data_IF_223109871759
#
_entry.id   IF_223109871759
#
_cell.length_a   1.000
_cell.length_b   1.000
_cell.length_c   1.000
_cell.angle_alpha   90.00
_cell.angle_beta   90.00
_cell.angle_gamma   90.00
#
_symmetry.space_group_name_H-M   'P 1'
#
loop_
_entity.id
_entity.type
_entity.pdbx_description
1 polymer ?
#
# COMPACT_ATOMS: atom_id res chain seq x y z
N UNK A 1 -2.99 2.46 -14.67
CA UNK A 1 -4.26 1.76 -13.98
C UNK A 1 -4.70 1.14 -13.01
N UNK A 2 -5.44 0.84 -11.92
CA UNK A 2 -5.32 -0.52 -11.04
C UNK A 2 -5.95 -1.54 -11.45
N UNK A 3 -5.58 -2.66 -10.79
CA UNK A 3 -5.58 -4.06 -10.97
C UNK A 3 -5.69 -4.77 -9.87
N UNK A 4 -6.90 -5.45 -9.72
CA UNK A 4 -7.28 -6.12 -8.13
C UNK A 4 -6.76 -7.26 -8.37
N UNK A 5 -5.86 -7.99 -7.55
CA UNK A 5 -5.03 -9.20 -6.89
C UNK A 5 -5.93 -10.24 -7.42
N UNK A 6 -5.90 -11.18 -8.01
CA UNK A 6 -6.57 -12.21 -8.48
C UNK A 6 -6.34 -13.31 -7.42
N UNK A 7 -6.79 -13.81 -6.49
CA UNK A 7 -6.23 -14.90 -5.44
C UNK A 7 -7.90 -16.14 -5.29
N UNK A 8 -7.47 -17.14 -4.68
CA UNK A 8 -8.26 -18.29 -5.12
C UNK A 8 -8.50 -18.02 -3.54
N UNK A 9 -8.26 -18.18 -2.72
CA UNK A 9 -9.25 -17.99 -1.56
C UNK A 9 -8.71 -16.99 -0.77
N UNK A 10 -9.75 -16.15 0.21
CA UNK A 10 -9.41 -15.36 1.30
C UNK A 10 -8.04 -15.45 2.45
N UNK A 11 -7.46 -16.80 2.57
CA UNK A 11 -6.32 -17.16 3.30
C UNK A 11 -5.27 -16.89 2.34
N UNK A 12 -5.27 -17.47 1.05
CA UNK A 12 -4.35 -16.44 -0.34
C UNK A 12 -3.52 -15.30 0.14
N UNK A 13 -5.19 -14.47 -0.05
CA UNK A 13 -4.87 -12.82 0.11
C UNK A 13 -4.29 -12.70 1.65
N UNK A 14 -4.90 -12.72 2.42
CA UNK A 14 -4.21 -12.88 3.70
C UNK A 14 -2.47 -12.82 3.88
N UNK A 15 -2.53 -14.33 3.20
CA UNK A 15 -0.73 -14.17 3.85
C UNK A 15 0.23 -13.73 2.63
N UNK A 16 -0.31 -13.44 1.54
CA UNK A 16 0.35 -12.44 0.61
C UNK A 16 0.56 -11.16 0.93
N UNK A 17 -0.57 -10.71 1.60
CA UNK A 17 -0.19 -9.53 2.05
C UNK A 17 0.15 -9.27 3.17
N UNK A 18 -0.03 -10.07 4.42
CA UNK A 18 1.27 -9.80 5.43
C UNK A 18 2.53 -10.02 4.97
N UNK A 19 3.32 -11.02 3.90
CA UNK A 19 4.40 -11.40 3.50
C UNK A 19 4.92 -9.98 3.06
N UNK A 20 4.03 -9.17 2.19
CA UNK A 20 4.27 -7.95 1.58
C UNK A 20 4.45 -6.64 2.88
N UNK A 21 3.71 -6.51 3.95
CA UNK A 21 3.98 -6.28 5.29
C UNK A 21 5.27 -6.47 6.22
N UNK A 22 5.43 -7.78 6.16
CA UNK A 22 6.65 -7.71 6.41
C UNK A 22 8.55 -7.63 6.05
N UNK A 23 7.66 -7.87 4.29
CA UNK A 23 8.78 -8.39 3.96
C UNK A 23 8.74 -7.20 2.40
N UNK A 24 8.43 -5.51 2.67
CA UNK A 24 8.53 -4.88 1.87
C UNK A 24 10.10 -4.45 0.85
N UNK A 25 9.79 -4.16 -0.52
CA UNK A 25 11.02 -3.32 -1.02
C UNK A 25 10.77 -2.06 -1.05
N UNK A 26 9.88 -1.20 -0.90
CA UNK A 26 9.50 0.26 -0.46
C UNK A 26 8.49 0.42 0.60
N UNK A 27 8.57 1.26 1.58
CA UNK A 27 7.83 1.81 2.11
C UNK A 27 7.17 3.41 2.57
N UNK A 28 5.73 3.76 2.05
CA UNK A 28 5.90 5.10 2.35
C UNK A 28 4.29 5.06 2.85
N UNK A 29 4.41 6.18 3.77
CA UNK A 29 4.16 6.96 4.94
C UNK A 29 2.76 8.30 3.90
N UNK A 30 1.69 8.45 4.14
CA UNK A 30 0.63 9.34 4.09
C UNK A 30 -0.29 9.72 5.15
N UNK A 31 0.38 11.01 5.83
CA UNK A 31 -0.23 11.32 6.54
C UNK A 31 -1.60 13.00 6.08
N UNK A 32 -2.36 12.70 6.42
CA UNK A 32 -3.62 13.83 5.85
C UNK A 32 -4.54 13.69 7.08
N UNK A 33 -5.45 14.85 6.59
CA UNK A 33 -6.61 14.92 7.81
C UNK A 33 -7.57 13.64 8.13
N UNK A 34 -7.51 12.60 7.23
CA UNK A 34 -8.51 11.58 7.73
C UNK A 34 -7.34 10.97 8.68
N UNK A 35 -6.18 11.09 8.64
CA UNK A 35 -4.97 9.93 9.53
C UNK A 35 -3.90 9.33 8.90
N UNK A 36 -2.98 8.52 9.27
CA UNK A 36 -1.71 8.27 8.93
C UNK A 36 -2.02 6.98 8.14
N UNK A 37 -1.54 6.77 7.04
CA UNK A 37 -1.88 5.55 6.39
C UNK A 37 -0.43 4.68 5.72
N UNK A 38 0.19 3.53 5.73
CA UNK A 38 1.06 3.30 5.30
C UNK A 38 0.86 1.99 4.24
N UNK A 39 1.79 2.30 2.85
CA UNK A 39 1.77 1.47 1.70
C UNK A 39 2.79 0.84 2.01
N UNK A 40 2.75 -0.26 1.49
CA UNK A 40 3.78 -1.04 1.35
C UNK A 40 4.19 -1.78 0.16
N UNK A 41 5.16 -1.83 -0.48
CA UNK A 41 5.03 -2.35 -1.90
C UNK A 41 6.33 -3.29 -1.88
N UNK A 42 5.63 -4.21 -2.90
CA UNK A 42 6.69 -5.52 -2.95
C UNK A 42 6.46 -5.79 -4.64
N UNK A 43 7.56 -5.10 -5.29
CA UNK A 43 7.89 -4.76 -6.94
C UNK A 43 6.57 -4.22 -7.47
N UNK A 44 5.48 -4.82 -7.73
CA UNK A 44 4.23 -3.51 -8.48
C UNK A 44 3.27 -3.95 -7.74
N UNK A 45 3.09 -4.87 -6.36
CA UNK A 45 2.27 -5.23 -5.39
C UNK A 45 1.70 -3.97 -4.24
N UNK A 46 0.96 -3.54 -3.79
CA UNK A 46 0.98 -2.98 -2.90
C UNK A 46 -0.54 -2.98 -1.73
N UNK A 47 0.29 -2.94 -0.38
CA UNK A 47 -0.71 -3.15 0.46
C UNK A 47 -0.63 -1.51 0.93
N UNK A 48 -2.36 -1.20 1.57
CA UNK A 48 -2.47 -0.18 2.67
C UNK A 48 -2.83 -0.23 3.62
N UNK A 49 -1.95 0.17 4.95
CA UNK A 49 -2.85 -0.21 6.23
C UNK A 49 -2.76 1.12 6.76
N UNK A 50 -3.95 1.28 7.74
CA UNK A 50 -3.99 2.31 8.99
C UNK A 50 -3.28 2.18 10.49
N UNK A 51 -2.84 3.21 10.56
CA UNK A 51 -2.45 2.79 12.07
C UNK A 51 -3.43 2.24 13.19
N UNK A 52 -4.34 2.46 13.30
CA UNK A 52 -5.48 2.32 14.47
C UNK A 52 -5.46 0.71 14.26
N UNK A 53 -4.96 -0.11 13.51
CA UNK A 53 -5.36 -1.12 14.20
C UNK A 53 -4.40 -2.49 12.59
N UNK A 54 -3.41 -1.84 11.93
CA UNK A 54 -2.34 -2.52 11.25
C UNK A 54 -3.43 -3.49 9.81
N UNK A 55 -4.80 -3.09 10.16
CA UNK A 55 -5.79 -3.85 9.13
C UNK A 55 -5.48 -3.81 7.69
N UNK A 56 -5.41 -4.16 6.88
CA UNK A 56 -4.91 -4.42 5.28
C UNK A 56 -6.59 -3.72 5.04
N UNK A 57 -6.06 -2.55 4.39
CA UNK A 57 -7.05 -1.90 3.79
C UNK A 57 -7.62 -1.89 2.40
N UNK A 58 -6.60 -2.57 2.02
CA UNK A 58 -6.84 -2.23 0.34
C UNK A 58 -4.90 -3.35 0.07
N UNK A 59 -5.36 -3.84 -0.84
CA UNK A 59 -4.28 -5.06 -1.95
C UNK A 59 -4.77 -4.47 -3.04
N UNK A 60 -3.40 -4.03 -4.41
CA UNK A 60 -3.85 -3.81 -5.87
C UNK A 60 -2.22 -4.33 -6.14
N UNK A 61 -2.35 -4.30 -7.44
CA UNK A 61 -1.37 -4.12 -8.57
C UNK A 61 -1.64 -2.85 -8.87
N UNK A 62 0.18 -2.52 -9.27
CA UNK A 62 0.01 -0.69 -9.17
C UNK A 62 1.22 -0.58 -10.39
N UNK A 63 1.04 0.37 -11.43
CA UNK A 63 2.22 0.99 -11.67
C UNK A 63 3.29 1.97 -11.52
N UNK A 64 4.32 1.88 -11.27
CA UNK A 64 5.17 2.55 -11.33
C UNK A 64 4.86 4.21 -10.91
N UNK A 65 4.18 4.73 -11.94
CA UNK A 65 4.01 6.11 -12.09
C UNK A 65 2.83 6.46 -11.32
N UNK A 66 2.44 5.55 -10.45
CA UNK A 66 0.96 6.30 -9.44
C UNK A 66 2.12 6.96 -8.54
N UNK A 67 2.79 6.49 -7.61
CA UNK A 67 3.56 7.68 -6.67
C UNK A 67 3.69 8.95 -7.05
N UNK A 68 4.44 9.17 -8.20
CA UNK A 68 4.71 10.09 -8.91
C UNK A 68 3.54 10.97 -9.15
N UNK A 69 2.07 10.89 -9.44
CA UNK A 69 1.18 11.08 -9.96
C UNK A 69 0.40 11.91 -7.95
N UNK A 70 0.62 10.79 -7.55
CA UNK A 70 -0.11 10.96 -6.33
C UNK A 70 0.44 11.71 -5.24
N UNK A 71 2.00 11.93 -5.33
CA UNK A 71 3.19 13.02 -4.55
C UNK A 71 2.79 14.28 -5.27
N UNK A 72 2.73 14.54 -6.13
CA UNK A 72 2.14 15.75 -7.41
C UNK A 72 1.01 16.11 -6.86
N UNK A 73 -0.19 15.70 -6.53
CA UNK A 73 -1.84 16.06 -6.78
C UNK A 73 -2.27 15.95 -5.28
N UNK A 74 -1.65 16.21 -4.11
CA UNK A 74 -2.57 15.84 -3.10
C UNK A 74 -1.99 16.73 -1.92
N UNK A 75 -2.90 17.41 -1.61
CA UNK A 75 -2.37 18.11 0.19
C UNK A 75 -2.23 17.05 1.17
N UNK A 76 -1.69 16.01 1.00
CA UNK A 76 -0.87 15.51 2.11
C UNK A 76 0.74 14.99 1.72
N UNK A 77 1.59 14.79 2.70
CA UNK A 77 2.95 14.47 2.75
C UNK A 77 2.78 13.02 2.56
N UNK A 78 3.36 12.50 1.70
CA UNK A 78 4.22 11.27 1.43
C UNK A 78 5.73 11.19 1.53
N UNK A 79 6.23 10.30 2.34
CA UNK A 79 7.21 10.10 2.64
C UNK A 79 7.80 8.77 2.50
N UNK A 80 8.65 8.34 1.90
CA UNK A 80 9.89 7.13 1.48
C UNK A 80 10.61 7.00 2.94
N UNK A 81 10.18 5.72 3.42
CA UNK A 81 10.79 5.79 4.74
C UNK A 81 12.18 4.37 4.53
N UNK A 82 11.96 3.67 3.60
CA UNK A 82 12.50 2.55 2.99
C UNK A 82 12.33 2.30 1.38
#
# INVERSE_FOLDING_TARGET
MHTIVKTKTVKEYRKMAYEIVRNPNRVYVKRNAAGTYYMFFKVDLMVTTSDDNLSILSFYRIEDEWIKRRVQTLSSAILRIL
#
